data_IF_097766844612
#
_entry.id   IF_097766844612
#
_cell.length_a   1.000
_cell.length_b   1.000
_cell.length_c   1.000
_cell.angle_alpha   90.00
_cell.angle_beta   90.00
_cell.angle_gamma   90.00
#
_symmetry.space_group_name_H-M   'P 1'
#
loop_
_entity.id
_entity.type
_entity.pdbx_description
1 polymer ?
#
# COMPACT_ATOMS: atom_id res chain seq x y z
N UNK A 1 32.66 10.44 -22.88
CA UNK A 1 31.53 10.15 -21.40
C UNK A 1 31.79 9.32 -20.65
N UNK A 2 32.05 9.82 -19.50
CA UNK A 2 31.96 9.26 -18.55
C UNK A 2 30.90 7.99 -18.03
N UNK A 3 30.80 6.49 -18.37
CA UNK A 3 29.52 5.74 -18.32
C UNK A 3 28.77 5.38 -16.99
N UNK A 4 27.33 5.74 -17.54
CA UNK A 4 26.63 5.01 -16.19
C UNK A 4 26.82 3.76 -16.05
N UNK A 5 26.64 3.67 -14.48
CA UNK A 5 26.93 2.38 -14.17
C UNK A 5 25.86 1.66 -12.85
N UNK A 6 25.74 0.74 -12.54
CA UNK A 6 24.74 -0.06 -12.42
C UNK A 6 25.26 0.41 -10.72
N UNK A 7 26.72 0.74 -10.25
CA UNK A 7 26.44 0.88 -8.66
C UNK A 7 26.50 2.52 -8.72
N UNK A 8 26.54 3.47 -9.88
CA UNK A 8 25.90 4.54 -9.41
C UNK A 8 24.36 4.67 -9.22
N UNK A 9 23.46 4.35 -9.86
CA UNK A 9 22.06 3.63 -9.64
C UNK A 9 21.78 3.41 -8.62
N UNK A 10 22.33 2.50 -8.10
CA UNK A 10 22.25 1.62 -6.75
C UNK A 10 22.63 2.87 -5.32
N UNK A 11 23.08 3.74 -5.41
CA UNK A 11 23.51 4.18 -4.40
C UNK A 11 22.88 5.64 -4.79
N UNK A 12 22.26 6.56 -5.87
CA UNK A 12 21.34 7.23 -5.72
C UNK A 12 19.73 6.56 -5.44
N UNK A 13 19.66 5.36 -5.73
CA UNK A 13 18.29 5.10 -5.32
C UNK A 13 18.65 4.43 -3.77
N UNK A 14 19.29 4.09 -3.46
CA UNK A 14 19.77 4.08 -1.87
C UNK A 14 19.43 5.35 -0.80
N UNK A 15 19.86 6.77 -1.76
CA UNK A 15 20.00 7.76 -0.90
C UNK A 15 18.22 8.24 -0.96
N UNK A 16 17.89 8.00 -1.90
CA UNK A 16 16.22 8.25 -2.55
C UNK A 16 15.25 7.26 -1.27
N UNK A 17 15.43 6.34 -1.09
CA UNK A 17 14.64 5.43 -0.31
C UNK A 17 14.70 5.27 1.19
N UNK A 18 15.89 6.06 1.87
CA UNK A 18 16.35 6.24 3.14
C UNK A 18 16.45 7.83 3.62
N UNK A 19 16.36 8.45 2.59
CA UNK A 19 15.82 9.89 2.97
C UNK A 19 17.12 11.02 3.19
N UNK A 20 18.40 10.04 3.61
CA UNK A 20 20.00 11.01 3.34
C UNK A 20 21.16 9.76 2.87
N UNK A 21 21.74 11.06 3.04
CA UNK A 21 23.51 10.20 2.94
C UNK A 21 23.62 9.15 3.99
N UNK A 22 23.71 9.87 5.06
CA UNK A 22 24.07 8.84 6.37
C UNK A 22 23.38 7.57 5.93
N UNK A 23 22.39 7.56 5.70
CA UNK A 23 21.35 6.41 6.38
C UNK A 23 21.74 5.70 4.88
N UNK A 24 21.62 6.15 3.19
CA UNK A 24 22.17 5.61 2.56
C UNK A 24 23.67 4.61 3.09
N UNK A 25 24.80 5.30 3.16
CA UNK A 25 25.56 4.82 3.27
C UNK A 25 25.71 3.83 4.34
N UNK A 26 25.14 3.61 5.83
CA UNK A 26 24.86 2.49 6.52
C UNK A 26 24.26 1.06 5.56
N UNK A 27 23.11 2.00 4.76
CA UNK A 27 22.50 0.20 4.24
C UNK A 27 23.43 -0.15 3.20
N UNK A 28 24.24 0.85 2.50
CA UNK A 28 24.94 0.31 1.57
C UNK A 28 26.19 -0.45 2.14
N UNK A 29 26.66 -0.39 3.19
CA UNK A 29 28.36 -0.39 4.42
C UNK A 29 29.13 0.37 3.51
N UNK A 30 28.86 1.36 3.14
CA UNK A 30 29.97 2.11 2.41
C UNK A 30 29.98 3.40 3.53
N UNK A 31 31.51 4.30 3.24
CA UNK A 31 31.54 5.59 3.96
C UNK A 31 30.40 6.53 3.26
N UNK A 32 30.03 8.04 3.71
CA UNK A 32 29.68 8.94 3.29
C UNK A 32 30.67 9.71 2.45
N UNK A 33 31.54 9.87 2.95
CA UNK A 33 32.54 10.31 1.27
C UNK A 33 32.68 9.49 0.46
N UNK A 34 32.38 8.36 0.47
CA UNK A 34 31.77 7.55 -0.82
C UNK A 34 30.40 7.79 -1.51
N UNK A 35 29.51 7.75 -0.90
CA UNK A 35 28.03 8.24 -1.11
C UNK A 35 27.96 8.97 -2.16
N UNK A 36 29.00 10.31 -1.15
CA UNK A 36 28.75 11.58 -1.87
C UNK A 36 29.74 11.76 -2.98
N UNK A 37 30.55 10.91 -2.90
CA UNK A 37 31.69 11.27 -4.31
C UNK A 37 30.64 10.58 -5.39
N UNK A 38 30.16 9.06 -4.98
CA UNK A 38 29.04 8.79 -6.45
C UNK A 38 28.25 9.76 -6.86
N UNK A 39 27.21 10.50 -5.66
CA UNK A 39 26.36 11.21 -6.03
C UNK A 39 26.64 12.07 -6.87
N UNK A 40 27.70 13.13 -6.42
CA UNK A 40 29.06 14.04 -7.41
C UNK A 40 29.03 13.30 -8.83
N UNK A 41 28.92 12.10 -9.14
CA UNK A 41 30.04 11.74 -10.23
C UNK A 41 28.06 11.54 -11.54
N UNK A 42 27.45 10.91 -10.46
CA UNK A 42 26.12 10.88 -11.34
C UNK A 42 25.37 11.90 -11.69
N UNK A 43 25.84 12.88 -10.66
CA UNK A 43 25.04 14.03 -11.39
C UNK A 43 26.08 15.02 -12.44
N UNK A 44 27.76 14.67 -12.04
CA UNK A 44 28.41 15.07 -13.42
C UNK A 44 28.36 14.39 -14.85
N UNK A 45 27.64 13.18 -14.45
CA UNK A 45 27.01 12.69 -15.95
C UNK A 45 25.76 13.01 -16.35
N UNK A 46 24.94 13.06 -15.57
CA UNK A 46 23.67 14.30 -16.01
C UNK A 46 23.75 14.98 -16.36
N UNK A 47 24.42 15.98 -16.18
CA UNK A 47 25.11 17.33 -16.25
C UNK A 47 23.97 18.18 -15.32
N UNK A 48 23.45 17.96 -14.19
CA UNK A 48 22.26 18.47 -13.46
C UNK A 48 22.21 18.05 -12.04
N UNK A 49 21.78 19.03 -11.33
CA UNK A 49 22.01 18.73 -9.84
C UNK A 49 20.71 17.16 -9.43
N UNK A 50 20.68 16.64 -9.09
CA UNK A 50 19.53 15.40 -8.81
C UNK A 50 19.02 15.63 -7.43
N UNK A 51 19.58 16.46 -6.72
CA UNK A 51 19.02 16.81 -5.05
C UNK A 51 18.96 18.29 -4.83
N UNK A 52 18.32 19.08 -4.59
CA UNK A 52 18.18 20.63 -3.64
C UNK A 52 17.55 19.86 -2.18
N UNK A 53 18.02 21.13 -1.67
CA UNK A 53 18.16 21.14 0.39
C UNK A 53 16.77 22.05 0.09
N UNK A 54 15.53 21.74 0.55
CA UNK A 54 14.51 22.50 1.23
C UNK A 54 14.26 22.09 2.18
N UNK A 55 14.61 23.05 3.22
CA UNK A 55 14.17 22.97 5.06
C UNK A 55 14.79 22.45 6.08
N UNK A 56 16.27 22.42 4.77
CA UNK A 56 17.22 21.61 5.55
C UNK A 56 16.73 19.75 5.33
N UNK A 57 15.93 19.26 4.73
CA UNK A 57 15.65 18.05 3.65
C UNK A 57 16.15 18.37 2.37
N UNK A 58 16.48 16.28 2.27
CA UNK A 58 17.29 16.57 0.80
C UNK A 58 16.02 15.81 -0.01
N UNK A 59 15.56 17.26 -1.04
CA UNK A 59 14.35 16.67 -1.96
C UNK A 59 15.29 16.64 -3.57
N UNK A 60 14.54 15.28 -3.86
CA UNK A 60 14.95 15.39 -5.70
C UNK A 60 14.53 16.67 -6.25
N UNK A 61 15.04 16.71 -7.39
CA UNK A 61 14.84 17.50 -8.42
C UNK A 61 14.23 17.30 -9.37
N UNK A 62 13.56 17.66 -10.31
CA UNK A 62 12.87 17.09 -11.58
C UNK A 62 13.73 15.97 -12.32
N UNK A 63 15.08 16.15 -12.43
CA UNK A 63 15.91 15.47 -13.15
C UNK A 63 16.74 14.44 -12.36
N UNK A 64 16.70 14.55 -10.52
CA UNK A 64 16.03 13.08 -9.91
C UNK A 64 15.39 12.52 -10.10
N UNK A 65 14.23 12.76 -9.92
CA UNK A 65 13.02 12.45 -10.52
C UNK A 65 12.92 11.55 -11.87
N UNK A 66 13.76 11.57 -12.90
CA UNK A 66 13.70 11.09 -13.86
C UNK A 66 14.90 9.57 -13.89
N UNK A 67 16.17 10.61 -13.17
CA UNK A 67 16.94 9.35 -12.74
C UNK A 67 16.63 8.04 -11.83
N UNK A 68 15.61 8.18 -10.91
CA UNK A 68 15.12 7.27 -9.98
C UNK A 68 14.59 6.95 -11.11
N UNK A 69 13.29 6.92 -11.87
CA UNK A 69 12.52 6.36 -12.27
C UNK A 69 13.40 4.95 -12.98
N UNK A 70 14.23 5.69 -13.89
CA UNK A 70 15.57 5.03 -15.15
C UNK A 70 16.37 3.89 -14.18
N UNK A 71 16.69 4.57 -12.53
CA UNK A 71 17.71 3.31 -11.95
C UNK A 71 16.59 2.22 -11.40
N UNK A 72 15.75 2.72 -11.34
CA UNK A 72 14.31 1.56 -10.80
C UNK A 72 14.28 0.12 -11.75
N UNK A 73 13.83 1.11 -13.11
CA UNK A 73 14.20 0.00 -14.41
C UNK A 73 15.15 -0.80 -14.43
N UNK A 74 16.36 -0.61 -14.65
CA UNK A 74 17.34 -1.16 -14.88
C UNK A 74 17.82 -2.09 -13.61
N UNK A 75 17.74 -1.17 -12.34
CA UNK A 75 18.00 -2.04 -11.30
C UNK A 75 16.86 -3.39 -11.32
N UNK A 76 15.51 -2.43 -11.61
CA UNK A 76 14.66 -4.08 -11.54
C UNK A 76 14.86 -5.25 -12.87
N UNK A 77 15.41 -4.99 -13.67
CA UNK A 77 15.70 -5.79 -14.79
C UNK A 77 16.67 -6.46 -14.91
N UNK A 78 17.82 -6.16 -14.27
CA UNK A 78 19.50 -6.68 -13.58
C UNK A 78 18.66 -7.56 -12.20
N UNK A 79 17.69 -7.60 -11.66
CA UNK A 79 17.42 -8.57 -10.89
C UNK A 79 16.81 -9.64 -10.90
N UNK A 80 15.42 -9.30 -11.95
CA UNK A 80 14.67 -10.08 -12.98
C UNK A 80 15.14 -10.91 -13.46
N UNK A 81 16.66 -10.81 -14.00
CA UNK A 81 17.60 -11.36 -15.03
C UNK A 81 17.92 -12.66 -14.19
N UNK A 82 18.72 -11.86 -13.04
CA UNK A 82 19.34 -12.88 -11.69
C UNK A 82 18.16 -14.24 -11.47
N UNK A 83 17.16 -13.97 -11.02
CA UNK A 83 16.16 -14.41 -10.84
C UNK A 83 15.62 -15.27 -11.76
N UNK A 84 15.74 -15.31 -12.70
CA UNK A 84 15.29 -16.23 -14.12
C UNK A 84 16.66 -16.93 -14.37
N UNK A 85 18.00 -16.70 -13.86
CA UNK A 85 19.37 -17.49 -14.34
C UNK A 85 19.09 -18.64 -13.50
N UNK A 86 18.54 -18.31 -12.01
CA UNK A 86 18.07 -18.75 -10.96
C UNK A 86 17.56 -20.03 -10.99
N UNK A 87 16.27 -19.68 -11.29
CA UNK A 87 15.06 -20.91 -12.15
C UNK A 87 15.42 -21.59 -13.05
N UNK A 88 16.20 -21.15 -13.57
CA UNK A 88 16.87 -22.09 -14.91
C UNK A 88 17.72 -23.06 -14.21
N UNK A 89 18.21 -22.42 -12.97
CA UNK A 89 19.30 -23.69 -11.86
C UNK A 89 18.10 -24.66 -11.13
N UNK A 90 17.09 -24.47 -11.43
CA UNK A 90 16.15 -25.06 -10.25
C UNK A 90 16.15 -24.20 -8.52
N UNK A 91 16.35 -23.63 -8.90
CA UNK A 91 16.16 -22.44 -7.71
C UNK A 91 15.37 -21.33 -7.41
N UNK A 92 14.47 -21.62 -7.06
CA UNK A 92 13.94 -20.29 -6.95
C UNK A 92 14.32 -19.28 -5.55
N UNK A 93 14.49 -18.24 -6.26
CA UNK A 93 15.38 -17.47 -5.56
C UNK A 93 14.54 -15.57 -5.98
N UNK A 94 14.62 -14.91 -5.23
CA UNK A 94 13.97 -13.57 -5.73
C UNK A 94 13.46 -12.57 -4.58
N UNK A 95 13.22 -11.25 -4.98
CA UNK A 95 11.97 -10.58 -3.81
C UNK A 95 11.10 -10.68 -4.22
N UNK A 96 10.12 -10.39 -3.57
CA UNK A 96 8.59 -9.94 -3.97
C UNK A 96 8.37 -8.39 -2.88
N UNK A 97 8.36 -7.59 -3.74
CA UNK A 97 8.06 -6.34 -2.90
C UNK A 97 6.12 -5.89 -2.81
N UNK A 98 5.65 -6.44 -1.76
CA UNK A 98 4.34 -6.29 -1.90
C UNK A 98 3.69 -4.61 -1.05
N UNK A 99 3.17 -3.81 -1.61
CA UNK A 99 2.59 -2.50 -0.97
C UNK A 99 1.40 -2.64 -0.92
N UNK A 100 1.02 -2.62 0.67
CA UNK A 100 -0.54 -2.55 0.46
C UNK A 100 -1.44 -1.08 1.71
N UNK A 101 -2.41 -1.21 1.23
CA UNK A 101 -3.11 0.11 1.76
C UNK A 101 -3.58 -0.65 3.16
N UNK A 102 -3.67 0.39 4.36
CA UNK A 102 -4.15 0.46 5.65
C UNK A 102 -4.98 -0.89 5.90
N UNK A 103 -5.92 -1.25 5.46
CA UNK A 103 -7.07 -1.74 5.57
C UNK A 103 -6.54 -3.11 4.98
N UNK A 104 -5.66 -3.79 3.91
CA UNK A 104 -5.69 -4.89 3.54
C UNK A 104 -4.13 -5.92 4.44
N UNK A 105 -4.06 -4.97 5.64
CA UNK A 105 -3.03 -5.84 5.93
C UNK A 105 -3.46 -7.12 7.25
N UNK A 106 -4.72 -6.89 7.15
CA UNK A 106 -5.74 -7.91 7.41
C UNK A 106 -5.76 -9.39 6.43
N UNK A 107 -6.00 -8.86 5.61
CA UNK A 107 -6.31 -10.37 4.58
C UNK A 107 -5.11 -10.45 3.72
N UNK A 108 -4.17 -9.55 3.71
CA UNK A 108 -3.26 -10.36 2.85
C UNK A 108 -2.11 -11.01 3.94
N UNK A 109 -1.85 -11.20 4.97
CA UNK A 109 -1.09 -12.26 5.98
C UNK A 109 -1.38 -13.34 5.69
N UNK A 110 -2.73 -14.16 5.94
CA UNK A 110 -3.24 -15.37 5.57
C UNK A 110 -2.93 -15.85 4.53
N UNK A 111 -2.77 -14.90 3.55
CA UNK A 111 -2.75 -15.38 1.89
C UNK A 111 -1.06 -15.65 1.91
N UNK A 112 -0.26 -14.47 2.13
CA UNK A 112 1.24 -14.64 2.19
C UNK A 112 2.06 -16.02 2.76
N UNK A 113 1.37 -16.30 4.54
CA UNK A 113 1.83 -17.41 5.02
C UNK A 113 1.87 -19.06 3.88
N UNK A 114 0.90 -19.12 3.83
CA UNK A 114 1.25 -20.48 2.74
C UNK A 114 2.34 -19.91 1.49
N UNK A 115 2.23 -18.89 1.32
CA UNK A 115 3.07 -18.36 -0.26
C UNK A 115 4.20 -18.38 0.60
N UNK A 116 4.98 -18.25 1.42
CA UNK A 116 6.12 -18.32 2.23
C UNK A 116 6.56 -19.34 2.54
N UNK A 117 5.63 -20.38 2.46
CA UNK A 117 6.19 -21.79 3.28
C UNK A 117 6.15 -22.68 1.68
N UNK A 118 5.99 -21.99 0.49
CA UNK A 118 6.06 -23.13 -0.65
C UNK A 118 6.61 -22.25 -1.12
N UNK A 119 7.24 -20.88 -0.97
CA UNK A 119 8.29 -20.09 -2.15
C UNK A 119 9.72 -19.77 -0.83
N UNK A 120 10.48 -20.91 0.53
CA UNK A 120 11.20 -19.95 0.89
C UNK A 120 12.36 -19.78 1.07
N UNK A 121 12.79 -19.62 0.04
CA UNK A 121 14.04 -18.72 -0.68
C UNK A 121 13.27 -17.07 -1.35
N UNK A 122 12.15 -16.87 -1.47
CA UNK A 122 11.80 -15.38 -1.78
C UNK A 122 11.79 -14.82 -0.62
N UNK A 123 12.81 -13.76 -0.59
CA UNK A 123 12.37 -12.73 0.27
C UNK A 123 11.24 -11.31 0.10
N UNK A 124 10.01 -11.38 1.22
CA UNK A 124 9.29 -10.86 1.13
C UNK A 124 9.12 -9.58 1.69
N UNK A 125 9.31 -8.51 0.90
CA UNK A 125 9.23 -7.12 1.48
C UNK A 125 7.85 -6.58 1.27
N UNK A 126 7.27 -6.65 2.51
CA UNK A 126 5.26 -6.13 3.09
C UNK A 126 5.66 -5.01 3.41
N UNK A 127 5.33 -3.99 2.91
CA UNK A 127 5.01 -2.76 3.24
C UNK A 127 2.93 -2.26 3.91
N UNK A 128 3.03 -1.71 4.56
CA UNK A 128 1.63 -1.49 5.01
C UNK A 128 2.28 0.10 5.23
N UNK A 129 0.93 1.21 3.96
CA UNK A 129 0.67 2.43 4.13
C UNK A 129 -0.82 3.12 4.07
N UNK A 130 -1.06 4.29 4.01
CA UNK A 130 -1.84 4.88 3.77
C UNK A 130 -1.87 4.96 2.37
N UNK A 131 -3.81 4.85 1.39
CA UNK A 131 -3.44 5.07 -0.16
C UNK A 131 -2.70 6.26 -0.62
N UNK A 132 -2.62 7.56 0.09
CA UNK A 132 -1.58 8.41 -0.57
C UNK A 132 -0.61 7.90 -1.09
N UNK A 133 0.49 7.12 0.41
CA UNK A 133 1.50 6.86 0.57
C UNK A 133 1.90 5.13 -0.68
N UNK A 134 1.10 4.53 -0.41
CA UNK A 134 0.73 3.61 -1.75
C UNK A 134 0.78 3.86 -3.08
N UNK A 135 -0.04 5.25 -3.02
CA UNK A 135 -0.24 5.58 -4.58
C UNK A 135 0.95 6.44 -5.08
N UNK A 136 1.70 7.05 -4.24
CA UNK A 136 3.19 7.48 -4.56
C UNK A 136 4.36 6.10 -5.02
N UNK A 137 4.17 5.11 -4.36
CA UNK A 137 4.85 4.42 -4.21
C UNK A 137 4.70 3.76 -5.69
N UNK A 138 3.72 3.24 -5.85
CA UNK A 138 3.08 2.91 -7.39
C UNK A 138 3.55 3.44 -8.37
N UNK A 139 3.11 5.10 -8.78
CA UNK A 139 3.93 5.81 -9.37
C UNK A 139 5.20 5.94 -9.90
N UNK A 140 5.98 5.77 -8.44
CA UNK A 140 7.55 5.75 -8.58
C UNK A 140 7.87 4.05 -8.84
N UNK A 141 7.13 2.93 -9.23
CA UNK A 141 7.35 1.56 -9.35
C UNK A 141 8.18 1.37 -8.26
N UNK A 142 8.38 1.43 -7.35
CA UNK A 142 8.82 0.93 -5.98
C UNK A 142 8.97 -0.49 -5.57
N UNK A 143 7.52 -1.03 -5.95
CA UNK A 143 7.04 -2.17 -5.61
C UNK A 143 6.23 -3.18 -6.70
N UNK A 144 6.32 -4.28 -6.68
CA UNK A 144 6.11 -5.69 -7.80
C UNK A 144 4.30 -5.52 -7.56
N UNK A 145 4.13 -5.49 -6.66
CA UNK A 145 2.06 -5.56 -6.36
C UNK A 145 1.83 -4.66 -5.47
N UNK A 146 0.87 -4.17 -6.12
CA UNK A 146 0.05 -3.15 -5.02
C UNK A 146 -1.59 -3.82 -4.69
N UNK A 147 -1.64 -3.52 -2.97
CA UNK A 147 -3.37 -4.01 -2.84
C UNK A 147 -4.10 -2.81 -2.37
N UNK A 148 -5.36 -2.87 -3.16
CA UNK A 148 -6.23 -1.98 -3.07
C UNK A 148 -7.62 -2.15 -2.83
N UNK A 149 -8.60 -1.77 -2.10
CA UNK A 149 -9.99 -2.41 -2.09
C UNK A 149 -10.31 -1.35 -3.47
N UNK A 150 -10.35 -0.13 -3.63
CA UNK A 150 -9.90 1.13 -4.32
C UNK A 150 -9.30 1.60 -5.12
N UNK A 151 -8.77 1.17 -6.16
CA UNK A 151 -7.49 1.33 -6.98
C UNK A 151 -8.09 2.91 -7.73
N UNK A 152 -6.98 3.30 -7.97
CA UNK A 152 -6.74 4.49 -8.68
C UNK A 152 -7.11 4.32 -9.48
N UNK A 153 -8.15 5.17 -10.60
CA UNK A 153 -8.62 5.49 -12.33
C UNK A 153 -7.51 5.35 -12.85
N UNK A 154 -6.13 4.63 -13.59
CA UNK A 154 -5.54 4.61 -14.53
C UNK A 154 -5.43 3.96 -15.61
N UNK A 155 -5.23 3.70 -16.71
CA UNK A 155 -5.41 2.82 -18.00
C UNK A 155 -3.92 2.77 -18.12
N UNK A 156 -2.88 2.93 -17.54
CA UNK A 156 -1.83 2.28 -17.06
C UNK A 156 -1.60 1.56 -16.07
N UNK A 157 -2.72 1.01 -15.32
CA UNK A 157 -2.72 0.06 -14.11
C UNK A 157 -3.23 -1.58 -14.87
N UNK A 158 -2.98 -2.43 -14.61
CA UNK A 158 -3.94 -3.79 -14.45
C UNK A 158 -4.08 -4.10 -13.22
N UNK A 159 -5.84 -3.98 -12.94
CA UNK A 159 -6.40 -4.67 -11.85
C UNK A 159 -6.90 -5.87 -11.69
N UNK A 160 -6.61 -7.00 -10.69
CA UNK A 160 -7.02 -8.21 -10.77
C UNK A 160 -7.45 -8.29 -9.57
N UNK A 161 -8.86 -8.14 -9.29
CA UNK A 161 -9.62 -8.76 -8.08
C UNK A 161 -9.69 -10.23 -7.95
N UNK A 162 -9.58 -10.31 -6.29
CA UNK A 162 -9.24 -11.55 -5.91
C UNK A 162 -10.18 -11.98 -4.42
N UNK A 163 -10.49 -10.89 -3.83
CA UNK A 163 -11.49 -11.55 -2.65
C UNK A 163 -12.60 -10.11 -2.33
N UNK A 164 -13.50 -10.81 -2.18
CA UNK A 164 -14.79 -9.88 -2.11
C UNK A 164 -14.13 -8.60 -0.19
N UNK A 165 -14.76 -7.64 0.02
CA UNK A 165 -14.55 -7.16 0.83
C UNK A 165 -15.74 -6.33 1.10
N UNK A 166 -16.34 -6.13 2.37
CA UNK A 166 -18.21 -6.10 2.53
C UNK A 166 -17.54 -4.75 3.58
N UNK A 167 -17.97 -3.75 3.45
CA UNK A 167 -18.44 -2.72 4.81
C UNK A 167 -19.21 -2.62 5.49
N UNK A 168 -19.19 -2.91 6.62
CA UNK A 168 -20.52 -3.23 7.68
C UNK A 168 -20.77 -1.77 8.58
N UNK A 169 -21.83 -1.68 8.90
CA UNK A 169 -21.81 -0.38 10.37
C UNK A 169 -21.67 -1.14 11.64
N UNK A 170 -20.99 -0.86 12.35
CA UNK A 170 -20.64 -1.10 13.73
C UNK A 170 -21.12 -0.58 14.75
N UNK A 171 -21.77 -0.94 15.76
CA UNK A 171 -22.15 0.43 17.03
C UNK A 171 -21.19 -0.78 18.36
N UNK A 172 -21.63 0.06 19.16
CA UNK A 172 -21.17 -0.53 20.88
C UNK A 172 -21.71 -1.33 21.18
N UNK A 173 -21.12 -2.51 21.86
CA UNK A 173 -21.84 -3.74 22.33
C UNK A 173 -22.95 -3.56 23.20
N UNK A 174 -23.08 -2.13 23.81
CA UNK A 174 -24.76 -2.08 24.54
C UNK A 174 -25.68 -1.00 23.69
N UNK A 175 -25.56 -1.15 22.60
CA UNK A 175 -25.86 -0.09 21.56
C UNK A 175 -27.39 -0.41 21.61
N UNK A 176 -28.08 0.38 21.83
CA UNK A 176 -29.74 -0.02 21.70
C UNK A 176 -30.65 0.57 21.30
N UNK A 177 -30.00 1.60 20.21
CA UNK A 177 -30.62 2.11 18.93
C UNK A 177 -30.82 1.44 18.15
N UNK A 178 -31.72 2.49 16.49
CA UNK A 178 -32.42 1.67 15.77
C UNK A 178 -31.37 0.52 14.87
N UNK A 179 -31.85 -0.67 14.88
CA UNK A 179 -31.09 -2.03 14.17
C UNK A 179 -32.43 -2.39 12.97
N UNK A 180 -31.64 -2.62 11.81
CA UNK A 180 -32.74 -3.21 10.58
C UNK A 180 -33.15 -1.94 9.66
N UNK A 181 -32.41 -0.64 9.90
CA UNK A 181 -33.09 0.74 9.19
C UNK A 181 -32.33 0.98 8.12
N UNK A 182 -32.79 2.02 7.64
CA UNK A 182 -32.82 2.50 6.67
C UNK A 182 -30.87 3.25 7.24
N UNK A 183 -29.67 3.41 6.61
CA UNK A 183 -28.54 4.48 7.06
C UNK A 183 -28.97 5.99 7.98
N UNK A 184 -30.12 6.64 7.00
CA UNK A 184 -30.52 8.13 7.56
C UNK A 184 -31.09 8.06 8.87
N UNK A 185 -31.58 6.79 9.55
CA UNK A 185 -32.25 6.63 10.33
C UNK A 185 -31.15 6.93 11.68
N UNK A 186 -29.57 6.47 11.16
CA UNK A 186 -28.31 6.70 12.28
C UNK A 186 -27.85 7.79 12.31
N UNK A 187 -28.33 8.73 11.28
CA UNK A 187 -27.42 10.06 11.00
C UNK A 187 -27.39 11.10 12.19
N UNK A 188 -28.31 11.03 13.38
CA UNK A 188 -28.03 11.67 14.19
C UNK A 188 -27.20 11.29 15.30
N UNK A 189 -26.51 9.64 15.30
CA UNK A 189 -25.51 9.48 15.81
C UNK A 189 -24.28 10.41 15.72
N UNK A 190 -23.18 9.89 16.54
CA UNK A 190 -21.98 10.68 16.16
C UNK A 190 -20.86 9.21 15.14
N UNK A 191 -20.34 9.83 14.12
CA UNK A 191 -20.10 8.77 13.29
C UNK A 191 -18.54 8.69 13.25
N UNK A 192 -17.65 7.52 13.45
CA UNK A 192 -16.34 7.79 13.38
C UNK A 192 -15.81 7.36 12.13
N UNK A 193 -15.43 8.14 11.92
CA UNK A 193 -14.59 8.36 9.96
C UNK A 193 -13.70 8.16 9.99
N UNK A 194 -12.87 7.32 8.94
CA UNK A 194 -11.97 7.46 7.91
C UNK A 194 -11.09 8.65 7.54
N UNK A 195 -10.06 8.72 7.75
CA UNK A 195 -9.35 10.33 7.08
C UNK A 195 -9.67 10.28 5.16
N UNK A 196 -9.76 12.08 4.85
CA UNK A 196 -10.24 11.90 3.10
C UNK A 196 -9.22 11.25 2.67
N UNK A 197 -9.39 10.62 1.68
CA UNK A 197 -8.14 9.72 0.90
C UNK A 197 -8.13 8.32 1.20
N UNK A 198 -8.59 7.87 2.10
CA UNK A 198 -8.70 6.35 2.33
C UNK A 198 -9.76 5.86 1.92
N UNK A 199 -9.82 4.72 0.88
CA UNK A 199 -10.36 3.81 0.54
C UNK A 199 -11.69 3.40 0.88
N UNK A 200 -11.86 3.23 2.21
CA UNK A 200 -12.75 3.14 3.05
C UNK A 200 -14.07 4.20 3.19
N UNK A 201 -13.18 5.23 3.17
CA UNK A 201 -13.88 6.73 3.44
C UNK A 201 -14.27 7.11 2.11
N UNK A 202 -13.91 6.70 0.84
CA UNK A 202 -14.44 6.74 -0.24
C UNK A 202 -15.34 6.12 -0.62
N UNK A 203 -15.45 4.55 -1.01
CA UNK A 203 -16.51 4.09 -0.47
C UNK A 203 -18.02 4.22 -0.08
N UNK A 204 -18.03 4.86 1.25
CA UNK A 204 -18.73 5.87 1.86
C UNK A 204 -19.25 6.84 1.36
N UNK A 205 -18.55 7.62 0.91
CA UNK A 205 -18.85 8.86 0.46
C UNK A 205 -19.51 8.97 -0.74
N UNK A 206 -19.19 7.81 -1.73
CA UNK A 206 -19.74 7.21 -2.62
C UNK A 206 -21.51 7.17 -2.64
N UNK A 207 -21.24 6.49 -1.58
CA UNK A 207 -22.23 5.73 -1.12
C UNK A 207 -23.63 6.78 -1.14
N UNK A 208 -23.27 7.67 0.21
CA UNK A 208 -23.96 8.82 0.80
C UNK A 208 -24.12 9.90 -0.66
N UNK A 209 -23.37 10.17 -1.55
CA UNK A 209 -23.48 11.22 -2.26
C UNK A 209 -24.86 10.77 -3.27
N UNK A 210 -24.65 9.20 -3.80
CA UNK A 210 -26.29 8.85 -4.52
C UNK A 210 -27.18 8.17 -3.93
N UNK A 211 -27.27 8.75 -2.32
CA UNK A 211 -28.43 8.79 -1.86
C UNK A 211 -28.61 10.17 -1.04
N UNK A 212 -27.55 11.31 -1.59
CA UNK A 212 -28.03 12.52 -0.87
C UNK A 212 -27.98 12.77 0.96
N UNK A 213 -27.06 12.03 1.34
CA UNK A 213 -27.03 11.96 2.68
C UNK A 213 -25.51 12.52 3.33
N UNK A 214 -25.69 12.74 4.47
CA UNK A 214 -24.04 13.81 5.28
C UNK A 214 -24.29 13.12 6.31
N UNK A 215 -23.12 12.92 6.84
CA UNK A 215 -22.77 12.77 8.62
C UNK A 215 -22.77 14.22 9.13
N UNK A 216 -23.77 14.82 9.92
CA UNK A 216 -23.62 15.70 10.58
C UNK A 216 -22.84 15.95 11.72
N UNK A 217 -22.49 14.64 12.53
CA UNK A 217 -22.49 14.55 13.83
C UNK A 217 -20.85 13.58 13.12
N UNK A 218 -19.67 14.10 13.21
CA UNK A 218 -18.42 12.90 12.23
C UNK A 218 -17.63 13.59 13.31
N UNK A 219 -16.73 11.93 13.44
CA UNK A 219 -15.07 12.59 14.27
C UNK A 219 -14.59 11.58 13.16
N UNK A 220 -13.01 12.50 12.21
CA UNK A 220 -12.19 12.09 11.33
C UNK A 220 -11.23 11.00 12.67
N UNK A 221 -10.64 9.67 12.47
CA UNK A 221 -9.96 9.10 13.36
C UNK A 221 -8.91 7.75 11.84
N UNK A 222 -7.52 8.37 11.66
CA UNK A 222 -6.67 7.52 10.99
C UNK A 222 -6.51 6.39 10.82
N UNK A 223 -6.72 5.51 11.52
CA UNK A 223 -6.31 4.35 12.34
C UNK A 223 -8.25 3.38 12.09
N UNK A 224 -8.02 2.48 11.51
CA UNK A 224 -9.28 1.48 11.62
C UNK A 224 -9.25 1.02 13.11
N UNK A 225 -8.17 0.16 13.83
CA UNK A 225 -8.31 -0.19 14.85
C UNK A 225 -8.76 0.70 16.07
N UNK A 226 -7.66 2.28 15.78
CA UNK A 226 -8.43 3.17 16.59
C UNK A 226 -10.24 3.24 16.96
N UNK A 227 -10.44 3.55 15.26
CA UNK A 227 -12.04 3.60 15.17
C UNK A 227 -12.42 2.43 16.13
N UNK A 228 -12.41 1.13 15.25
CA UNK A 228 -12.78 -0.19 16.42
C UNK A 228 -13.09 -0.20 18.15
N UNK A 229 -11.34 0.51 18.26
CA UNK A 229 -11.64 0.74 19.73
C UNK A 229 -12.12 1.73 20.35
N UNK A 230 -12.84 2.94 19.29
CA UNK A 230 -13.44 3.90 19.51
C UNK A 230 -15.32 3.34 19.90
N UNK A 231 -15.70 2.83 18.81
CA UNK A 231 -16.73 1.92 19.11
C UNK A 231 -16.70 1.22 19.98
N UNK A 232 -15.82 0.74 20.39
CA UNK A 232 -16.01 -0.25 21.32
C UNK A 232 -16.24 0.35 23.12
N UNK A 233 -15.65 1.15 22.73
CA UNK A 233 -15.76 2.30 23.97
C UNK A 233 -16.94 3.33 24.16
N UNK A 234 -17.81 3.11 23.07
CA UNK A 234 -19.11 3.66 23.21
C UNK A 234 -19.04 5.14 22.48
N UNK A 235 -18.33 5.26 22.15
CA UNK A 235 -18.14 6.81 21.47
C UNK A 235 -18.51 7.15 20.28
N UNK A 236 -19.36 6.31 19.36
CA UNK A 236 -20.01 6.18 18.16
C UNK A 236 -20.41 4.97 17.41
N UNK A 237 -20.93 5.56 16.24
CA UNK A 237 -20.66 4.51 15.26
C UNK A 237 -19.78 4.38 14.27
N UNK A 238 -19.70 3.10 13.64
CA UNK A 238 -18.88 3.45 12.29
C UNK A 238 -18.92 2.22 11.03
N UNK A 239 -18.42 2.69 10.10
CA UNK A 239 -18.62 1.73 8.51
C UNK A 239 -16.98 1.50 8.41
N UNK A 240 -16.54 -0.18 8.43
CA UNK A 240 -15.34 -0.70 8.58
C UNK A 240 -15.37 -1.69 7.44
N UNK A 241 -14.48 -1.97 7.23
CA UNK A 241 -14.03 -3.66 6.54
C UNK A 241 -14.35 -4.30 7.29
N UNK A 242 -15.65 -5.64 6.88
CA UNK A 242 -15.53 -7.02 7.80
C UNK A 242 -14.05 -7.22 8.63
N UNK A 243 -13.36 -7.23 7.63
CA UNK A 243 -12.08 -7.95 8.18
C UNK A 243 -11.31 -7.39 9.16
N UNK A 244 -11.58 -6.14 9.21
CA UNK A 244 -11.18 -5.36 10.53
C UNK A 244 -11.72 -6.09 11.89
N UNK A 245 -12.80 -6.70 11.83
CA UNK A 245 -13.10 -7.57 12.94
C UNK A 245 -12.68 -8.70 12.89
N UNK A 246 -12.64 -9.15 11.67
CA UNK A 246 -11.67 -10.78 12.28
C UNK A 246 -10.78 -10.99 13.56
N UNK A 247 -10.13 -10.35 14.18
CA UNK A 247 -9.18 -11.17 15.18
C UNK A 247 -10.14 -9.69 16.80
N UNK A 248 -10.96 -9.33 16.38
CA UNK A 248 -11.49 -8.88 17.69
C UNK A 248 -12.36 -9.92 18.52
N UNK A 249 -12.38 -9.47 20.26
CA UNK A 249 -13.11 -10.06 21.09
C UNK A 249 -14.87 -10.38 20.22
N UNK A 250 -15.41 -11.39 20.43
CA UNK A 250 -16.79 -11.77 20.30
C UNK A 250 -17.63 -10.62 21.62
N UNK A 251 -18.46 -10.16 20.63
CA UNK A 251 -19.34 -9.38 21.20
C UNK A 251 -18.72 -7.91 22.00
N UNK A 252 -17.56 -7.71 20.92
CA UNK A 252 -16.68 -6.75 21.51
C UNK A 252 -17.26 -4.85 20.31
N UNK A 253 -17.97 -5.50 19.44
CA UNK A 253 -19.10 -4.82 18.93
C UNK A 253 -20.14 -5.41 18.12
N UNK A 254 -21.28 -4.45 17.76
CA UNK A 254 -22.39 -4.90 17.48
C UNK A 254 -22.31 -4.55 16.07
N UNK A 255 -22.86 -5.68 14.78
CA UNK A 255 -23.04 -5.27 13.72
C UNK A 255 -24.21 -5.30 13.38
N UNK A 256 -24.53 -4.10 12.69
CA UNK A 256 -26.25 -3.48 12.24
C UNK A 256 -26.57 -4.23 10.96
N UNK A 257 -27.79 -4.41 11.06
CA UNK A 257 -28.80 -4.22 10.01
C UNK A 257 -28.97 -3.40 8.97
N UNK A 258 -28.18 -2.70 8.22
CA UNK A 258 -28.66 -1.69 7.51
C UNK A 258 -29.30 -1.72 6.11
N UNK A 259 -30.13 -1.06 5.61
CA UNK A 259 -30.42 -1.63 4.03
C UNK A 259 -29.55 -0.76 2.94
N UNK A 260 -28.95 -1.80 2.02
CA UNK A 260 -27.65 -1.24 1.52
C UNK A 260 -26.48 -1.67 2.12
N UNK A 261 -26.61 -2.19 3.19
CA UNK A 261 -25.17 -2.64 3.74
C UNK A 261 -25.24 -3.91 3.88
N UNK A 262 -24.11 -4.91 3.55
CA UNK A 262 -22.99 -4.46 3.50
C UNK A 262 -22.39 -3.88 2.02
N UNK A 263 -21.89 -2.62 2.41
CA UNK A 263 -21.11 -2.14 0.64
C UNK A 263 -20.49 -3.46 0.46
N UNK A 264 -20.02 -3.81 -0.74
CA UNK A 264 -19.21 -4.89 -1.81
C UNK A 264 -18.79 -3.90 -2.55
N UNK A 265 -16.81 -4.00 -2.39
CA UNK A 265 -16.08 -4.60 -3.00
C UNK A 265 -15.54 -5.41 -3.55
N UNK A 266 -14.00 -5.08 -4.65
CA UNK A 266 -13.43 -6.31 -3.94
C UNK A 266 -11.87 -5.81 -3.85
N UNK A 267 -11.46 -6.65 -3.22
CA UNK A 267 -9.64 -5.87 -2.89
C UNK A 267 -9.04 -6.48 -4.33
N UNK A 268 -8.20 -5.96 -4.90
CA UNK A 268 -7.58 -5.58 -6.07
C UNK A 268 -6.30 -6.32 -6.29
N UNK A 269 -5.40 -6.76 -6.72
CA UNK A 269 -3.68 -6.11 -6.92
C UNK A 269 -3.28 -6.14 -7.75
N UNK A 270 -2.92 -4.58 -8.02
CA UNK A 270 -2.49 -3.94 -9.18
C UNK A 270 -0.80 -3.91 -8.92
N UNK A 271 -1.04 -4.05 -10.60
CA UNK A 271 0.09 -3.73 -11.26
C UNK A 271 0.38 -2.99 -12.52
N UNK A 272 1.44 -2.15 -12.65
CA UNK A 272 1.99 -0.89 -13.81
C UNK A 272 1.57 -2.11 -15.27
N UNK A 273 1.03 -1.45 -15.82
CA UNK A 273 1.05 -2.31 -17.41
C UNK A 273 2.46 -1.77 -17.97
N UNK A 274 3.25 -2.43 -19.09
CA UNK A 274 4.22 -2.20 -19.70
C UNK A 274 5.20 -2.82 -18.77
N UNK A 275 4.91 -3.13 -17.54
CA UNK A 275 6.65 -3.18 -16.80
C UNK A 275 6.25 -5.20 -16.00
N UNK A 276 7.75 -5.46 -16.74
CA UNK A 276 7.76 -6.69 -16.15
C UNK A 276 7.93 -6.94 -14.51
N UNK A 277 7.17 -7.60 -14.31
CA UNK A 277 6.96 -8.52 -12.40
C UNK A 277 7.73 -9.25 -12.66
N UNK A 278 8.58 -9.59 -11.47
CA UNK A 278 9.31 -10.50 -10.74
C UNK A 278 8.27 -11.85 -10.80
N UNK A 279 9.27 -12.98 -11.05
CA UNK A 279 8.78 -14.35 -11.36
C UNK A 279 8.08 -14.71 -9.59
N UNK A 280 8.57 -13.79 -8.68
CA UNK A 280 7.90 -14.13 -7.55
C UNK A 280 6.76 -13.32 -7.31
N UNK A 281 6.65 -12.01 -8.56
CA UNK A 281 5.49 -11.72 -8.02
C UNK A 281 4.26 -12.10 -8.50
N UNK A 282 5.04 -12.84 -10.31
CA UNK A 282 3.47 -13.72 -10.72
C UNK A 282 3.32 -14.95 -10.07
N UNK A 283 4.03 -15.53 -9.26
CA UNK A 283 4.04 -16.34 -8.39
C UNK A 283 2.60 -16.42 -7.13
N UNK A 284 3.36 -15.07 -6.72
CA UNK A 284 1.86 -14.50 -5.73
C UNK A 284 0.95 -13.89 -6.36
N UNK A 285 0.75 -13.75 -7.26
CA UNK A 285 -0.13 -13.16 -8.06
C UNK A 285 -1.35 -14.33 -8.34
N UNK A 286 -0.87 -15.44 -8.75
CA UNK A 286 -1.29 -16.77 -8.65
C UNK A 286 -1.62 -17.18 -7.40
N UNK A 287 -1.09 -16.89 -6.17
CA UNK A 287 -1.71 -17.23 -4.78
C UNK A 287 -2.95 -16.92 -4.49
N UNK A 288 -2.71 -15.28 -5.01
CA UNK A 288 -4.04 -14.25 -4.61
C UNK A 288 -5.37 -15.05 -5.38
N UNK A 289 -4.84 -15.53 -6.40
CA UNK A 289 -6.16 -15.95 -7.26
C UNK A 289 -6.72 -17.16 -6.83
N UNK A 290 -5.92 -18.02 -6.08
CA UNK A 290 -6.59 -19.34 -5.48
C UNK A 290 -7.08 -19.17 -4.01
N UNK A 291 -6.93 -17.97 -3.66
CA UNK A 291 -8.04 -17.89 -2.27
C UNK A 291 -9.21 -17.83 -2.87
N UNK A 292 -9.95 -19.11 -1.89
CA UNK A 292 -11.55 -19.65 -1.88
C UNK A 292 -11.99 -18.75 -0.66
#
# INVERSE_FOLDING_TARGET
>A
MQSLTFRLLEVFQSIVDHGSITAASSALSLSQPTVSLQLKKLSGIVGMPLFEQTYGQLKMTEAGEAVYQCAQEVLGSQSRLESQVHALKGVEIGTLKLAVVTTAKYVVPPILSPFCKQHPNIEVRFIVGNRADIIDRMRHNRDDVYIFSQPPQDDNLVCTPFMQNKLVVIAPPDYDGPDNCDLKALMDHKFLLREYGSGTRRAIQDYCDSKGLVFPNSMIIESNEAIRLAVTSGLGLAILSEHTLAHTPPDSVKVLKVKGFPLVNHWQAVTVKHRQISLAAQAFQKALLNVE
#
